data_IF_988892863318
#
_entry.id   IF_988892863318
#
_cell.length_a   1.000
_cell.length_b   1.000
_cell.length_c   1.000
_cell.angle_alpha   90.00
_cell.angle_beta   90.00
_cell.angle_gamma   90.00
#
_symmetry.space_group_name_H-M   'P 1'
#
loop_
_entity.id
_entity.type
_entity.pdbx_description
1 polymer ?
#
# COMPACT_ATOMS: atom_id res chain seq x y z
N UNK A 1 -0.01 -21.78 26.42
CA UNK A 1 -1.33 -21.99 25.68
C UNK A 1 -1.20 -20.08 25.30
N UNK A 2 -0.66 -19.09 26.49
CA UNK A 2 -0.21 -17.45 26.50
C UNK A 2 0.23 -17.01 25.30
N UNK A 3 1.39 -17.68 24.76
CA UNK A 3 2.03 -17.54 23.39
C UNK A 3 1.95 -17.12 22.25
N UNK A 4 0.69 -17.70 21.82
CA UNK A 4 -0.24 -17.27 20.73
C UNK A 4 -0.83 -16.04 20.48
N UNK A 5 -1.02 -15.22 21.48
CA UNK A 5 -1.79 -14.65 22.04
C UNK A 5 -1.25 -13.04 22.31
N UNK A 6 0.30 -12.94 22.23
CA UNK A 6 1.27 -11.79 22.62
C UNK A 6 1.09 -10.88 21.36
N UNK A 7 0.02 -9.68 21.27
CA UNK A 7 0.06 -8.65 20.46
C UNK A 7 0.93 -7.54 21.69
N UNK A 8 2.66 -8.25 21.96
CA UNK A 8 3.46 -7.35 22.65
C UNK A 8 3.90 -5.61 21.78
N UNK A 9 2.87 -4.56 22.52
CA UNK A 9 3.12 -3.55 22.07
C UNK A 9 3.00 -2.73 23.21
N UNK A 10 5.00 -2.11 23.09
CA UNK A 10 5.16 -1.20 23.64
C UNK A 10 4.51 0.26 23.91
N UNK A 11 4.05 0.67 25.14
CA UNK A 11 3.15 1.66 25.71
C UNK A 11 3.41 1.46 27.20
N UNK A 12 3.23 3.15 27.30
CA UNK A 12 3.27 3.93 28.64
C UNK A 12 2.36 3.36 29.21
N UNK A 13 1.06 3.63 28.65
CA UNK A 13 -0.14 2.87 29.43
C UNK A 13 -0.58 1.91 29.79
N UNK A 14 -0.57 1.44 30.75
CA UNK A 14 -0.78 0.03 31.34
C UNK A 14 -1.95 -1.23 30.63
N UNK A 15 -3.31 -0.07 30.83
CA UNK A 15 -4.58 -0.52 30.49
C UNK A 15 -4.28 -1.50 28.97
N UNK A 16 -3.46 -0.76 28.27
CA UNK A 16 -3.21 -1.33 26.74
C UNK A 16 -2.86 -3.09 26.57
N UNK A 17 -1.99 -2.87 27.76
CA UNK A 17 -1.95 -4.69 27.82
C UNK A 17 -2.99 -5.27 28.07
N UNK A 18 -3.83 -5.05 29.14
CA UNK A 18 -5.10 -6.03 29.06
C UNK A 18 -6.03 -5.99 28.12
N UNK A 19 -6.14 -4.59 27.56
CA UNK A 19 -7.32 -4.11 25.97
C UNK A 19 -6.95 -5.43 24.85
N UNK A 20 -5.14 -5.08 24.83
CA UNK A 20 -4.44 -6.23 23.31
C UNK A 20 -5.06 -7.76 23.99
N UNK A 21 -4.62 -7.67 24.96
CA UNK A 21 -4.57 -9.74 25.77
C UNK A 21 -6.33 -9.97 25.39
N UNK A 22 -7.40 -9.14 25.97
CA UNK A 22 -8.66 -9.30 25.64
C UNK A 22 -9.17 -9.46 24.68
N UNK A 23 -8.62 -8.30 23.54
CA UNK A 23 -9.06 -8.29 22.25
C UNK A 23 -8.25 -9.83 21.28
N UNK A 24 -7.41 -10.32 21.78
CA UNK A 24 -6.69 -11.33 21.16
C UNK A 24 -7.73 -12.63 21.30
N UNK A 25 -7.75 -12.62 22.86
CA UNK A 25 -8.89 -13.79 23.08
C UNK A 25 -10.46 -13.56 23.02
N UNK A 26 -10.62 -12.30 22.39
CA UNK A 26 -12.09 -12.80 22.05
C UNK A 26 -11.68 -13.11 20.29
N UNK A 27 -11.11 -12.39 19.66
CA UNK A 27 -10.89 -13.17 18.17
C UNK A 27 -10.51 -14.74 17.98
N UNK A 28 -9.79 -15.55 19.29
CA UNK A 28 -9.57 -16.74 19.36
C UNK A 28 -10.96 -17.21 19.54
N UNK A 29 -11.15 -17.14 20.53
CA UNK A 29 -13.00 -17.32 20.89
C UNK A 29 -13.99 -17.44 19.34
N UNK A 30 -13.88 -16.46 18.88
CA UNK A 30 -14.64 -16.35 17.42
C UNK A 30 -14.05 -17.45 16.41
N UNK A 31 -12.96 -17.20 16.29
CA UNK A 31 -12.15 -18.57 15.42
C UNK A 31 -13.08 -20.46 16.32
N UNK A 32 -12.65 -20.06 17.37
CA UNK A 32 -12.97 -22.00 17.73
C UNK A 32 -14.65 -21.70 17.50
N UNK A 33 -15.55 -20.95 17.38
CA UNK A 33 -16.68 -21.08 17.50
C UNK A 33 -16.96 -21.62 15.60
N UNK A 34 -16.25 -20.72 14.91
CA UNK A 34 -16.10 -21.15 13.33
C UNK A 34 -15.65 -22.67 13.34
N UNK A 35 -14.45 -22.71 13.61
CA UNK A 35 -14.02 -23.99 13.77
C UNK A 35 -15.14 -25.40 14.25
N UNK A 36 -16.12 -25.13 14.94
CA UNK A 36 -17.03 -26.50 15.89
C UNK A 36 -18.26 -25.94 14.07
N UNK A 37 -18.33 -25.10 13.88
CA UNK A 37 -19.45 -24.84 12.83
C UNK A 37 -19.13 -25.34 11.59
N UNK A 38 -18.27 -25.34 11.11
CA UNK A 38 -17.27 -26.13 9.88
C UNK A 38 -16.56 -27.36 9.82
N UNK A 39 -16.52 -27.69 8.72
CA UNK A 39 -16.06 -29.49 9.00
C UNK A 39 -14.61 -29.36 7.94
N UNK A 40 -13.97 -28.13 8.06
CA UNK A 40 -12.53 -27.52 7.67
C UNK A 40 -11.54 -27.01 8.36
N UNK A 41 -11.03 -27.44 8.96
CA UNK A 41 -9.96 -27.12 9.70
C UNK A 41 -8.94 -25.89 9.38
N UNK A 42 -9.78 -24.40 9.84
CA UNK A 42 -8.73 -23.45 9.27
C UNK A 42 -7.56 -23.14 10.31
N UNK A 43 -6.77 -22.70 10.30
CA UNK A 43 -5.67 -21.94 10.90
C UNK A 43 -6.10 -20.75 11.00
N UNK A 44 -5.07 -20.45 12.39
CA UNK A 44 -5.94 -19.03 12.72
C UNK A 44 -5.40 -17.81 12.32
N UNK A 45 -4.16 -18.09 11.41
CA UNK A 45 -3.84 -16.98 10.71
C UNK A 45 -5.11 -16.29 9.53
N UNK A 46 -5.02 -17.56 8.97
CA UNK A 46 -6.21 -17.68 8.02
C UNK A 46 -7.32 -17.04 8.26
N UNK A 47 -8.02 -17.48 9.59
CA UNK A 47 -9.11 -16.94 9.88
C UNK A 47 -9.09 -14.66 10.19
N UNK A 48 -7.97 -14.72 10.98
CA UNK A 48 -7.36 -13.43 11.11
C UNK A 48 -7.47 -12.37 9.82
N UNK A 49 -6.67 -12.86 9.06
CA UNK A 49 -6.71 -12.08 7.43
C UNK A 49 -7.87 -11.35 7.35
N UNK A 50 -8.87 -11.96 7.04
CA UNK A 50 -10.24 -11.55 6.29
C UNK A 50 -10.74 -10.94 7.10
N UNK A 51 -10.92 -11.00 8.32
CA UNK A 51 -11.25 -11.00 9.19
C UNK A 51 -10.92 -8.99 9.71
N UNK A 52 -9.56 -8.76 9.73
CA UNK A 52 -9.02 -8.23 9.51
C UNK A 52 -9.55 -7.18 8.40
N UNK A 53 -9.46 -7.73 7.14
CA UNK A 53 -9.78 -6.93 6.25
C UNK A 53 -11.34 -6.27 6.43
N UNK A 54 -11.95 -7.07 6.73
CA UNK A 54 -13.51 -6.85 6.81
C UNK A 54 -13.83 -5.36 7.75
N UNK A 55 -13.13 -5.70 8.74
CA UNK A 55 -12.78 -4.95 10.03
C UNK A 55 -12.32 -3.00 9.60
N UNK A 56 -11.16 -3.42 8.79
CA UNK A 56 -10.67 -2.19 7.67
C UNK A 56 -11.84 -1.77 6.81
N UNK A 57 -12.32 -2.44 6.18
CA UNK A 57 -13.26 -2.68 4.66
C UNK A 57 -14.72 -1.32 5.73
N UNK A 58 -15.51 -1.79 7.24
CA UNK A 58 -16.42 -1.36 7.60
C UNK A 58 -15.71 0.22 8.36
N UNK A 59 -14.73 0.15 9.07
CA UNK A 59 -13.72 1.38 9.80
C UNK A 59 -13.85 2.30 8.32
N UNK A 60 -13.31 1.93 7.06
CA UNK A 60 -12.89 3.25 5.83
C UNK A 60 -14.64 3.65 5.43
N UNK A 61 -15.58 2.77 5.03
CA UNK A 61 -17.14 3.60 5.14
C UNK A 61 -18.02 4.15 6.27
N UNK A 62 -17.31 4.20 7.61
CA UNK A 62 -17.88 4.62 8.67
C UNK A 62 -16.85 6.32 8.67
N UNK A 63 -15.66 6.28 8.81
CA UNK A 63 -14.46 7.17 8.53
C UNK A 63 -15.07 8.09 7.65
N UNK A 64 -15.20 9.66 8.34
CA UNK A 64 -15.69 11.06 7.61
C UNK A 64 -14.31 10.85 7.47
N UNK A 65 -13.69 10.76 6.44
CA UNK A 65 -12.04 11.25 6.82
C UNK A 65 -12.05 12.82 5.73
N UNK A 66 -12.08 13.43 6.58
CA UNK A 66 -11.83 14.93 5.85
C UNK A 66 -9.85 14.85 6.07
N UNK A 67 -9.37 14.75 5.31
CA UNK A 67 -8.10 15.62 5.11
C UNK A 67 -7.80 16.41 6.00
N UNK A 68 -7.46 16.04 7.36
CA UNK A 68 -6.44 17.93 7.47
C UNK A 68 -5.72 18.29 6.44
N UNK A 69 -6.21 19.11 5.70
CA UNK A 69 -4.45 19.55 4.43
C UNK A 69 -4.22 20.57 6.32
N UNK A 70 -3.40 19.84 6.56
CA UNK A 70 -2.21 20.58 7.73
C UNK A 70 -1.26 21.40 6.80
N UNK A 71 -1.75 22.70 7.23
CA UNK A 71 -0.30 23.32 6.95
C UNK A 71 1.50 22.69 7.35
N UNK A 72 1.47 21.04 7.03
CA UNK A 72 2.21 20.68 7.03
C UNK A 72 3.22 21.08 6.10
N UNK A 73 4.39 21.83 6.00
CA UNK A 73 5.56 22.36 5.12
C UNK A 73 5.90 20.75 4.94
N UNK A 74 5.49 20.36 3.83
CA UNK A 74 6.41 18.92 3.10
C UNK A 74 7.68 18.88 3.32
N UNK A 75 8.17 17.99 4.44
CA UNK A 75 9.49 17.32 4.67
C UNK A 75 9.62 17.09 3.40
N UNK A 76 11.18 17.36 2.83
CA UNK A 76 11.61 16.72 1.18
C UNK A 76 11.26 15.20 1.14
N UNK A 77 10.71 14.42 2.34
CA UNK A 77 11.44 13.24 2.24
C UNK A 77 9.55 12.38 2.05
N UNK A 78 8.55 13.65 2.77
CA UNK A 78 7.41 13.13 2.10
C UNK A 78 6.26 13.87 0.38
N UNK A 79 7.55 14.71 0.38
CA UNK A 79 7.05 15.21 -1.34
C UNK A 79 7.48 13.89 -2.49
N UNK A 80 8.76 13.32 -1.97
CA UNK A 80 9.31 12.22 -2.63
C UNK A 80 8.37 10.97 -2.84
N UNK A 81 7.51 10.68 -1.74
CA UNK A 81 7.26 9.27 -1.28
C UNK A 81 5.67 9.72 -1.66
N UNK A 82 5.24 11.21 -2.28
CA UNK A 82 3.85 11.20 -2.76
C UNK A 82 3.87 11.28 -3.97
N UNK A 83 5.12 11.14 -5.20
CA UNK A 83 4.58 10.77 -6.41
C UNK A 83 5.68 9.86 -6.71
N UNK A 84 6.22 8.85 -5.93
CA UNK A 84 6.86 7.29 -6.52
C UNK A 84 5.99 6.82 -7.52
N UNK A 85 5.79 6.48 -8.65
CA UNK A 85 5.04 5.50 -9.12
C UNK A 85 4.04 6.70 -9.88
N UNK A 86 3.91 8.05 -9.96
CA UNK A 86 2.64 8.40 -10.95
C UNK A 86 3.49 8.35 -12.84
N UNK A 87 4.40 8.39 -12.60
CA UNK A 87 5.35 8.07 -13.71
C UNK A 87 5.96 6.74 -14.34
N UNK A 88 4.86 6.03 -13.89
CA UNK A 88 5.25 4.29 -15.07
C UNK A 88 5.22 4.12 -16.24
N UNK A 89 6.33 3.67 -16.55
CA UNK A 89 6.73 3.25 -18.31
C UNK A 89 5.77 2.03 -18.42
N UNK A 90 4.94 2.24 -19.90
CA UNK A 90 4.08 1.64 -20.12
C UNK A 90 5.03 1.22 -21.57
N UNK A 91 4.75 -0.24 -22.18
CA UNK A 91 5.26 -0.89 -23.47
C UNK A 91 4.11 -0.26 -24.62
N UNK A 92 4.55 0.53 -25.38
CA UNK A 92 3.57 0.79 -26.49
C UNK A 92 3.91 -0.61 -28.21
N UNK A 93 3.11 -0.36 -28.39
CA UNK A 93 3.06 -1.74 -29.86
C UNK A 93 3.78 -1.17 -30.77
N UNK A 94 4.20 0.33 -31.20
CA UNK A 94 4.69 0.57 -32.12
C UNK A 94 6.38 1.44 -31.74
N UNK A 95 7.54 1.19 -32.48
CA UNK A 95 8.74 1.70 -31.63
C UNK A 95 8.78 3.14 -32.12
N UNK A 96 8.09 4.28 -31.69
CA UNK A 96 8.45 6.00 -31.86
C UNK A 96 9.61 6.46 -31.27
N UNK A 97 9.94 7.79 -32.15
CA UNK A 97 11.37 8.29 -31.56
C UNK A 97 11.04 8.61 -30.12
N UNK A 98 12.13 8.98 -29.09
CA UNK A 98 11.89 9.41 -28.54
C UNK A 98 12.23 10.99 -28.40
N UNK A 99 11.51 11.40 -27.75
CA UNK A 99 10.85 12.84 -27.74
C UNK A 99 12.45 13.98 -27.29
N UNK A 100 13.06 13.65 -26.23
CA UNK A 100 14.33 14.29 -25.96
C UNK A 100 14.87 14.07 -27.68
N UNK A 101 15.42 12.72 -27.69
CA UNK A 101 16.26 12.52 -28.20
C UNK A 101 16.06 13.38 -29.79
N UNK A 102 14.98 13.36 -30.47
CA UNK A 102 14.10 14.03 -31.26
C UNK A 102 14.54 15.65 -31.35
N UNK A 103 14.48 16.59 -30.42
CA UNK A 103 14.66 17.45 -30.27
C UNK A 103 16.49 17.86 -30.39
N UNK A 104 17.29 16.80 -29.90
CA UNK A 104 18.59 16.58 -30.36
C UNK A 104 19.28 16.11 -31.19
N UNK A 105 18.32 15.86 -32.11
CA UNK A 105 18.32 15.23 -33.76
C UNK A 105 19.17 13.90 -33.45
N UNK A 106 19.36 13.10 -32.65
CA UNK A 106 19.86 12.13 -32.17
C UNK A 106 18.63 10.64 -32.85
N UNK A 107 19.19 9.56 -33.47
CA UNK A 107 18.04 8.51 -34.29
C UNK A 107 17.99 7.85 -32.64
N UNK A 108 17.08 8.05 -32.04
CA UNK A 108 16.58 6.65 -31.25
C UNK A 108 15.02 6.44 -31.29
N UNK A 109 14.80 4.90 -30.64
CA UNK A 109 13.51 5.14 -31.30
C UNK A 109 13.15 4.42 -29.62
N UNK A 110 11.98 3.97 -29.87
CA UNK A 110 11.49 3.48 -28.20
C UNK A 110 10.13 2.87 -27.80
N UNK A 111 10.11 1.61 -27.29
CA UNK A 111 8.64 1.76 -27.18
C UNK A 111 8.06 1.92 -25.46
N UNK A 112 9.10 3.00 -25.15
CA UNK A 112 8.46 3.29 -23.53
C UNK A 112 8.03 4.36 -23.59
N UNK A 113 6.72 4.55 -23.04
CA UNK A 113 5.67 5.65 -22.55
C UNK A 113 5.47 5.63 -20.97
N UNK A 114 5.28 6.71 -20.78
CA UNK A 114 4.90 7.73 -19.56
C UNK A 114 3.31 7.35 -19.54
N UNK A 115 2.52 6.72 -18.96
CA UNK A 115 1.29 7.37 -18.56
C UNK A 115 0.51 8.31 -18.48
N UNK A 116 1.19 9.30 -17.25
CA UNK A 116 0.86 10.63 -17.13
C UNK A 116 0.83 11.32 -18.20
N UNK A 117 2.43 11.61 -18.71
CA UNK A 117 2.07 12.51 -20.03
C UNK A 117 2.52 12.53 -21.41
N UNK A 118 1.61 10.82 -21.53
CA UNK A 118 1.94 10.22 -22.62
C UNK A 118 2.79 10.63 -23.64
N UNK A 119 4.30 10.47 -23.17
CA UNK A 119 5.36 11.14 -23.98
C UNK A 119 6.28 9.86 -24.28
N UNK A 120 6.70 9.51 -25.39
CA UNK A 120 7.66 8.28 -25.29
C UNK A 120 9.14 9.06 -25.18
N UNK A 121 9.75 8.13 -24.22
CA UNK A 121 10.95 8.21 -23.67
C UNK A 121 11.76 7.01 -23.80
N UNK A 122 13.50 7.09 -24.02
CA UNK A 122 14.15 6.28 -23.73
C UNK A 122 14.58 5.92 -21.88
N UNK A 123 15.14 4.39 -22.20
CA UNK A 123 15.59 4.37 -20.53
C UNK A 123 16.26 5.44 -20.11
N UNK A 124 17.35 6.14 -20.58
CA UNK A 124 18.22 7.07 -20.46
C UNK A 124 17.72 8.68 -19.88
N UNK A 125 16.67 8.17 -20.88
CA UNK A 125 16.00 10.03 -21.38
C UNK A 125 14.67 10.28 -20.17
N UNK A 126 14.43 8.68 -19.60
CA UNK A 126 12.83 8.69 -18.43
C UNK A 126 13.22 9.35 -17.30
N UNK A 127 14.84 8.66 -16.81
CA UNK A 127 14.75 9.64 -15.33
C UNK A 127 15.05 10.91 -15.57
N UNK A 128 16.03 11.59 -16.35
CA UNK A 128 16.26 13.30 -16.18
C UNK A 128 14.93 14.25 -16.57
N UNK A 129 13.46 13.67 -17.18
CA UNK A 129 12.82 13.69 -17.67
C UNK A 129 11.63 13.94 -16.34
N UNK A 130 11.54 13.31 -15.63
CA UNK A 130 10.75 12.61 -14.45
C UNK A 130 11.29 13.50 -12.86
N UNK A 131 12.45 14.01 -13.61
CA UNK A 131 13.58 14.38 -12.02
C UNK A 131 12.67 15.62 -11.28
#
# INVERSE_FOLDING_TARGET
MANVYELDKKSCKWWKKYFFTYWMSTVVNSWICVLRTQTSKTPLLDFVVPLAEALMASGKLNAQYQRRRGTIYPTKTSRSLLNVGDHLPVATKTRLRCHICAEQKKESHTQIMCTMCNVLLCIDCFKPYHS
#
